data_IF_671077727574
#
_entry.id   IF_671077727574
#
_cell.length_a   1.000
_cell.length_b   1.000
_cell.length_c   1.000
_cell.angle_alpha   90.00
_cell.angle_beta   90.00
_cell.angle_gamma   90.00
#
_symmetry.space_group_name_H-M   'P 1'
#
loop_
_entity.id
_entity.type
_entity.pdbx_description
1 polymer ?
#
# COMPACT_ATOMS: atom_id res chain seq x y z
N UNK A 1 -7.16 0.62 5.57
CA UNK A 1 -7.28 0.38 6.26
C UNK A 1 -5.96 -0.46 6.57
N UNK A 2 -4.93 -0.16 7.55
CA UNK A 2 -3.23 -1.12 7.42
C UNK A 2 -4.06 -1.91 8.25
N UNK A 3 -3.04 -3.29 7.18
CA UNK A 3 -3.64 -5.03 7.44
C UNK A 3 -3.19 -4.94 8.92
N UNK A 4 -3.46 -5.85 9.92
CA UNK A 4 -3.51 -6.39 11.02
C UNK A 4 -2.11 -6.76 10.77
N UNK A 5 -1.85 -7.59 10.18
CA UNK A 5 -0.59 -8.41 9.54
C UNK A 5 0.77 -7.59 9.70
N UNK A 6 0.78 -6.00 9.52
CA UNK A 6 1.95 -5.46 9.66
C UNK A 6 2.14 -5.34 11.07
N UNK A 7 1.15 -4.72 12.03
CA UNK A 7 1.18 -4.34 13.30
C UNK A 7 1.41 -6.05 14.08
N UNK A 8 1.00 -7.23 14.25
CA UNK A 8 0.89 -8.39 14.74
C UNK A 8 2.43 -8.95 14.90
N UNK A 9 3.13 -8.68 14.03
CA UNK A 9 4.43 -9.63 13.67
C UNK A 9 5.69 -8.56 14.09
N UNK A 10 5.72 -7.31 14.58
CA UNK A 10 6.65 -6.56 14.42
C UNK A 10 6.53 -5.57 15.93
N UNK A 11 7.63 -5.88 16.81
CA UNK A 11 7.24 -4.58 18.22
C UNK A 11 8.81 -3.56 16.92
N UNK A 12 8.09 -2.23 17.78
CA UNK A 12 8.77 -1.38 17.53
C UNK A 12 9.39 -0.63 18.38
N UNK A 13 10.94 -0.75 18.76
CA UNK A 13 11.47 -0.25 19.81
C UNK A 13 11.47 1.49 19.97
N UNK A 14 11.26 1.78 18.90
CA UNK A 14 11.22 3.64 18.59
C UNK A 14 10.01 4.19 17.95
N UNK A 15 10.10 5.57 17.96
CA UNK A 15 8.81 6.01 16.91
C UNK A 15 9.62 6.34 15.21
N UNK A 16 10.81 6.18 15.38
CA UNK A 16 11.07 5.85 13.91
C UNK A 16 11.23 4.92 13.38
N UNK A 17 11.15 3.79 14.29
CA UNK A 17 11.22 2.57 13.28
C UNK A 17 9.81 2.60 12.92
N UNK A 18 8.70 2.83 13.96
CA UNK A 18 7.12 2.71 13.84
C UNK A 18 6.84 3.78 12.34
N UNK A 19 7.48 4.51 12.14
CA UNK A 19 7.10 5.89 11.03
C UNK A 19 7.39 5.43 9.95
N UNK A 20 8.88 4.87 10.07
CA UNK A 20 9.68 4.05 9.08
C UNK A 20 9.01 2.98 8.18
N UNK A 21 8.36 2.47 9.20
CA UNK A 21 7.22 0.57 8.43
C UNK A 21 6.19 1.20 8.06
N UNK A 22 5.57 1.88 8.65
CA UNK A 22 4.28 3.05 8.17
C UNK A 22 4.71 3.27 6.98
N UNK A 23 5.18 4.02 6.28
CA UNK A 23 5.77 4.84 5.33
C UNK A 23 5.86 3.52 4.34
N UNK A 24 6.78 2.95 4.21
CA UNK A 24 7.07 1.56 3.63
C UNK A 24 5.80 0.84 3.36
N UNK A 25 4.86 0.65 4.13
CA UNK A 25 3.74 -0.29 4.09
C UNK A 25 2.79 1.12 3.39
N UNK A 26 2.38 1.95 3.02
CA UNK A 26 2.06 2.81 2.47
C UNK A 26 2.65 2.62 1.32
N UNK A 27 3.72 3.06 1.10
CA UNK A 27 4.06 2.97 -0.67
C UNK A 27 3.75 1.50 -1.63
N UNK A 28 4.39 0.06 -0.59
CA UNK A 28 4.33 -1.04 -1.33
C UNK A 28 2.71 -0.94 -1.16
N UNK A 29 1.51 -0.55 -0.49
CA UNK A 29 0.10 -1.17 -0.76
C UNK A 29 -0.11 0.23 -1.77
N UNK A 30 0.01 0.84 -2.48
CA UNK A 30 -0.03 1.67 -3.08
C UNK A 30 0.80 1.33 -4.65
N UNK A 31 1.55 1.26 -4.40
CA UNK A 31 2.95 0.94 -6.05
C UNK A 31 3.14 -0.43 -6.18
N UNK A 32 2.63 -1.50 -5.17
CA UNK A 32 3.13 -2.79 -5.44
C UNK A 32 2.45 -3.80 -5.18
N UNK A 33 1.35 -3.70 -4.16
CA UNK A 33 0.38 -4.44 -4.22
C UNK A 33 -1.00 -4.99 -5.11
N UNK A 34 -0.85 -5.66 -6.17
CA UNK A 34 -1.85 -6.01 -7.31
C UNK A 34 -3.05 -6.38 -6.45
N UNK A 35 -4.14 -6.17 -6.98
CA UNK A 35 -5.40 -6.38 -6.21
C UNK A 35 -6.27 -6.97 -7.36
N UNK A 36 -6.82 -8.62 -7.22
CA UNK A 36 -7.75 -8.68 -8.49
C UNK A 36 -8.90 -7.91 -8.52
N UNK A 37 -9.53 -7.29 -7.74
CA UNK A 37 -10.66 -6.33 -8.05
C UNK A 37 -10.27 -5.21 -8.82
N UNK A 38 -8.68 -4.92 -9.03
CA UNK A 38 -8.36 -3.78 -9.90
C UNK A 38 -7.76 -4.25 -10.87
N UNK A 39 -8.63 -5.71 -11.69
CA UNK A 39 -7.95 -5.77 -12.24
C UNK A 39 -6.27 -6.22 -13.04
N UNK A 40 -5.84 -6.92 -11.59
CA UNK A 40 -4.85 -7.06 -10.93
C UNK A 40 -3.43 -5.95 -11.02
N UNK A 41 -4.06 -5.01 -11.09
CA UNK A 41 -3.57 -3.49 -10.79
C UNK A 41 -3.04 -3.63 -9.53
N UNK A 42 -1.81 -2.31 -8.85
CA UNK A 42 -1.63 -1.68 -7.97
C UNK A 42 -2.78 -0.41 -7.88
N UNK A 43 -2.89 0.01 -7.03
CA UNK A 43 -4.33 0.96 -6.92
C UNK A 43 -3.44 2.36 -7.14
N UNK A 44 -2.00 2.48 -7.35
CA UNK A 44 -1.85 3.46 -8.46
C UNK A 44 -1.84 3.33 -10.19
N UNK A 45 -1.81 2.40 -10.44
CA UNK A 45 -1.61 1.78 -11.82
C UNK A 45 -3.16 1.89 -12.48
N UNK A 46 -4.26 1.32 -11.69
CA UNK A 46 -5.70 1.44 -11.41
C UNK A 46 -6.32 2.52 -12.06
N UNK A 47 -5.82 4.04 -10.41
CA UNK A 47 -5.54 5.35 -10.77
C UNK A 47 -5.46 5.75 -11.92
N UNK A 48 -4.61 5.91 -12.86
CA UNK A 48 -3.87 6.03 -13.91
C UNK A 48 -4.62 5.80 -15.46
N UNK A 49 -5.05 4.19 -15.36
CA UNK A 49 -5.99 3.60 -16.27
C UNK A 49 -7.07 4.55 -15.69
N UNK A 50 -7.71 4.53 -14.97
CA UNK A 50 -9.08 5.25 -14.87
C UNK A 50 -9.09 6.86 -15.64
N UNK A 51 -7.89 7.53 -15.62
CA UNK A 51 -7.88 8.94 -15.82
C UNK A 51 -7.72 8.85 -17.38
N UNK A 52 -6.77 7.45 -18.04
CA UNK A 52 -6.66 7.48 -19.29
C UNK A 52 -7.94 6.85 -20.30
N UNK A 53 -9.04 6.68 -19.59
CA UNK A 53 -10.33 6.08 -20.19
C UNK A 53 -11.18 6.88 -19.67
N UNK A 54 -11.44 7.72 -18.97
CA UNK A 54 -12.42 8.69 -19.24
C UNK A 54 -12.04 9.86 -19.64
N UNK A 55 -11.13 10.19 -20.42
CA UNK A 55 -10.45 11.29 -21.30
C UNK A 55 -11.00 10.57 -22.75
#
# INVERSE_FOLDING_TARGET
MLKSEMYYLKKFNTYDELEAAIKDYIFYYNNKRYQKRLNCMTPLEYRQYLMDNAA
#
